data_IF_051719683576
#
_entry.id   IF_051719683576
#
_cell.length_a   1.000
_cell.length_b   1.000
_cell.length_c   1.000
_cell.angle_alpha   90.00
_cell.angle_beta   90.00
_cell.angle_gamma   90.00
#
_symmetry.space_group_name_H-M   'P 1'
#
loop_
_entity.id
_entity.type
_entity.pdbx_description
1 polymer ?
#
# COMPACT_ATOMS: atom_id res chain seq x y z
N UNK A 1 15.07 -8.52 11.78
CA UNK A 1 14.44 -8.88 10.64
C UNK A 1 13.74 -8.10 10.29
N UNK A 2 13.35 -7.99 8.49
CA UNK A 2 13.18 -6.57 8.23
C UNK A 2 11.50 -6.78 8.33
N UNK A 3 10.78 -5.96 8.35
CA UNK A 3 9.14 -5.88 8.69
C UNK A 3 8.67 -4.38 8.08
N UNK A 4 7.42 -4.55 7.25
CA UNK A 4 6.74 -4.10 6.28
C UNK A 4 5.50 -4.01 6.54
N UNK A 5 4.62 -2.41 6.73
CA UNK A 5 3.40 -2.19 7.49
C UNK A 5 2.41 -1.94 5.90
N UNK A 6 1.65 -2.62 5.79
CA UNK A 6 0.63 -3.04 4.58
C UNK A 6 -0.96 -2.07 4.92
N UNK A 7 -1.65 -1.10 4.79
CA UNK A 7 -2.67 -0.63 4.75
C UNK A 7 -3.65 -0.63 3.02
N UNK A 8 -4.94 -1.08 3.58
CA UNK A 8 -5.65 -0.62 2.32
C UNK A 8 -6.86 -0.28 2.75
N UNK A 9 -7.14 -1.09 4.14
CA UNK A 9 -8.92 -0.44 4.27
C UNK A 9 -8.25 0.90 6.04
N UNK A 10 -9.25 0.42 7.00
CA UNK A 10 -9.11 0.78 8.22
C UNK A 10 -7.82 0.36 9.45
N UNK A 11 -7.61 -1.33 9.14
CA UNK A 11 -6.68 -2.22 9.61
C UNK A 11 -5.36 -2.39 8.67
N UNK A 12 -4.14 -2.09 9.77
CA UNK A 12 -3.00 -2.34 8.65
C UNK A 12 -2.26 -4.03 8.87
N UNK A 13 -1.95 -4.70 8.54
CA UNK A 13 -1.08 -5.70 8.58
C UNK A 13 0.75 -5.76 8.69
N UNK A 14 0.54 -5.94 9.24
CA UNK A 14 2.72 -6.10 9.51
C UNK A 14 3.14 -7.79 8.92
N UNK A 15 3.91 -7.18 8.03
CA UNK A 15 4.29 -8.73 7.41
C UNK A 15 5.77 -8.39 7.34
N UNK A 16 5.97 -9.54 7.40
CA UNK A 16 7.35 -9.57 7.99
C UNK A 16 8.81 -9.99 6.69
N UNK A 17 10.11 -10.56 6.78
CA UNK A 17 10.75 -10.59 5.80
C UNK A 17 10.65 -11.27 4.70
N UNK A 18 9.41 -12.84 5.12
CA UNK A 18 9.47 -13.58 4.25
C UNK A 18 7.72 -13.25 3.71
N UNK A 19 7.25 -12.00 3.89
CA UNK A 19 5.99 -11.56 3.65
C UNK A 19 4.91 -12.19 4.24
N UNK A 20 5.10 -12.67 5.17
CA UNK A 20 4.10 -13.24 6.52
C UNK A 20 3.46 -12.38 7.53
N UNK A 21 2.59 -12.53 7.73
CA UNK A 21 1.80 -11.55 8.83
C UNK A 21 2.06 -12.43 10.10
N UNK A 22 1.40 -11.67 11.10
CA UNK A 22 1.49 -12.56 12.69
C UNK A 22 1.00 -13.73 12.73
N UNK A 23 -0.10 -14.29 11.70
CA UNK A 23 -0.77 -15.65 11.97
C UNK A 23 -0.06 -16.59 10.68
N UNK A 24 1.40 -16.54 9.95
CA UNK A 24 2.05 -17.18 9.18
C UNK A 24 1.38 -17.22 7.98
N UNK A 25 0.30 -16.31 7.80
CA UNK A 25 -0.50 -15.89 6.00
C UNK A 25 0.47 -14.97 5.16
N UNK A 26 0.22 -15.07 3.97
CA UNK A 26 0.95 -14.16 3.14
C UNK A 26 -0.74 -13.61 2.70
N UNK A 27 -0.29 -12.43 1.50
CA UNK A 27 -1.45 -11.43 1.40
C UNK A 27 -0.97 -11.17 0.20
N UNK A 28 -2.40 -10.85 -0.55
CA UNK A 28 -2.25 -9.98 -1.60
C UNK A 28 -2.37 -8.79 -1.48
N UNK A 29 -1.28 -7.89 -2.81
CA UNK A 29 -0.94 -6.90 -2.34
C UNK A 29 -1.53 -5.99 -3.84
N UNK A 30 -1.54 -4.28 -3.82
CA UNK A 30 -2.25 -3.79 -5.27
C UNK A 30 -0.85 -3.60 -6.39
N UNK A 31 -0.44 -3.64 -7.11
CA UNK A 31 0.50 -2.76 -8.14
C UNK A 31 -0.24 -2.24 -9.19
N UNK A 32 0.29 -0.49 -9.22
CA UNK A 32 -0.21 0.01 -10.16
C UNK A 32 0.25 -0.59 -11.73
N UNK A 33 -0.49 -0.90 -12.61
CA UNK A 33 -0.60 -0.76 -13.95
C UNK A 33 0.15 0.39 -15.04
N UNK A 34 0.67 0.01 -15.71
CA UNK A 34 0.93 1.32 -16.70
C UNK A 34 -0.26 1.80 -17.18
N UNK A 35 -1.17 1.45 -17.13
CA UNK A 35 -2.68 2.67 -17.42
C UNK A 35 -3.20 2.65 -16.24
N UNK A 36 -2.79 2.91 -15.34
CA UNK A 36 -3.32 3.14 -13.63
C UNK A 36 -4.30 2.43 -12.96
N UNK A 37 -4.33 1.02 -13.86
CA UNK A 37 -5.18 0.23 -12.78
C UNK A 37 -4.69 -0.73 -12.01
N UNK A 38 -5.22 -1.24 -10.80
CA UNK A 38 -4.55 -2.03 -9.36
C UNK A 38 -4.81 -3.22 -10.11
N UNK A 39 -3.88 -4.25 -10.39
CA UNK A 39 -3.32 -5.43 -10.21
C UNK A 39 -2.85 -6.26 -8.91
N UNK A 40 -3.71 -7.18 -8.34
CA UNK A 40 -3.31 -8.37 -7.25
C UNK A 40 -2.88 -9.24 -7.17
N UNK A 41 -1.43 -9.33 -6.36
CA UNK A 41 -0.75 -10.52 -6.71
C UNK A 41 -0.12 -10.71 -4.91
N UNK A 42 0.56 -12.10 -4.78
CA UNK A 42 0.95 -12.68 -3.62
C UNK A 42 1.83 -11.70 -3.33
N UNK A 43 2.11 -10.90 -2.15
CA UNK A 43 3.18 -10.64 -1.33
C UNK A 43 4.66 -11.50 -1.07
N UNK A 44 5.40 -11.84 -1.10
CA UNK A 44 6.54 -12.85 -1.20
C UNK A 44 8.03 -12.40 -0.26
N UNK A 45 7.66 -10.87 0.14
CA UNK A 45 8.91 -10.17 1.12
C UNK A 45 9.71 -8.95 0.04
N UNK A 46 10.81 -9.77 0.77
CA UNK A 46 12.19 -8.27 0.45
C UNK A 46 12.89 -9.14 -0.94
N UNK A 47 13.07 -8.41 -1.87
CA UNK A 47 14.40 -8.70 -2.39
C UNK A 47 15.70 -7.79 -2.66
N UNK A 48 16.79 -7.91 -2.63
CA UNK A 48 17.74 -6.96 -3.31
C UNK A 48 18.19 -6.71 -4.36
N UNK A 49 18.17 -5.59 -4.49
CA UNK A 49 18.16 -4.50 -5.71
C UNK A 49 19.06 -5.27 -7.14
N UNK A 50 20.36 -5.87 -5.68
CA UNK A 50 21.35 -6.58 -6.91
C UNK A 50 20.68 -8.03 -7.73
N UNK A 51 19.98 -8.94 -7.10
CA UNK A 51 18.99 -9.70 -7.82
C UNK A 51 17.82 -9.75 -9.05
N UNK A 52 17.60 -8.34 -9.23
CA UNK A 52 16.49 -7.72 -9.97
C UNK A 52 17.06 -7.27 -11.76
N UNK A 53 18.04 -7.59 -11.74
CA UNK A 53 18.86 -6.34 -13.12
C UNK A 53 17.80 -7.27 -14.35
N UNK A 54 16.75 -8.16 -14.56
CA UNK A 54 15.98 -8.43 -15.69
C UNK A 54 14.41 -8.13 -15.04
N UNK A 55 14.63 -7.77 -13.73
CA UNK A 55 12.77 -8.01 -13.47
C UNK A 55 12.14 -6.82 -13.30
N UNK A 56 10.94 -7.00 -14.17
CA UNK A 56 9.93 -5.93 -14.31
C UNK A 56 9.50 -5.54 -13.05
N UNK A 57 9.80 -4.15 -12.86
CA UNK A 57 9.71 -3.05 -11.41
C UNK A 57 8.57 -2.64 -11.75
N UNK A 58 7.57 -2.46 -10.60
CA UNK A 58 6.07 -1.91 -10.31
C UNK A 58 6.15 -1.10 -9.05
N UNK A 59 5.00 -0.70 -8.89
CA UNK A 59 4.47 0.64 -8.10
C UNK A 59 3.75 -0.70 -6.80
N UNK A 60 4.16 -0.53 -6.17
CA UNK A 60 3.58 -1.28 -5.12
C UNK A 60 2.72 -0.77 -3.77
N UNK A 61 1.38 -0.74 -3.75
CA UNK A 61 0.42 0.30 -3.06
C UNK A 61 0.15 -0.03 -1.59
N UNK A 62 0.21 0.71 -1.39
CA UNK A 62 -0.77 0.61 0.96
C UNK A 62 0.14 0.23 1.56
N UNK A 63 1.36 0.52 1.19
CA UNK A 63 2.73 0.42 2.53
C UNK A 63 2.85 1.89 2.97
N UNK A 64 2.90 1.95 4.23
CA UNK A 64 2.90 3.08 5.23
C UNK A 64 4.24 3.04 5.90
N UNK A 65 4.75 2.44 6.51
CA UNK A 65 6.23 2.06 7.36
C UNK A 65 6.93 0.49 6.94
N UNK A 66 8.42 1.34 7.03
CA UNK A 66 9.12 0.17 7.23
C UNK A 66 10.50 -0.17 8.36
N UNK A 67 10.90 -0.92 8.92
CA UNK A 67 11.70 -1.21 9.85
C UNK A 67 12.71 -2.73 9.65
N UNK A 68 14.09 -2.07 9.90
CA UNK A 68 15.26 -3.12 8.79
C UNK A 68 15.24 -3.95 10.34
N UNK A 69 14.85 -3.91 11.78
CA UNK A 69 15.21 -4.17 12.98
C UNK A 69 14.01 -4.60 14.28
N UNK A 70 13.21 -5.59 13.00
CA UNK A 70 12.66 -6.21 13.54
C UNK A 70 11.49 -5.42 14.26
N UNK A 71 10.48 -4.14 13.95
CA UNK A 71 9.96 -3.31 14.21
C UNK A 71 10.05 -2.80 15.52
N UNK A 72 11.83 -2.74 16.02
CA UNK A 72 11.73 -1.41 17.23
C UNK A 72 12.06 -0.31 16.67
N UNK A 73 12.38 0.45 15.31
CA UNK A 73 12.27 1.52 14.88
C UNK A 73 11.56 1.31 13.28
N UNK A 74 10.74 2.17 13.19
CA UNK A 74 9.59 2.72 11.68
C UNK A 74 9.93 3.48 11.18
N UNK A 75 10.14 3.50 10.23
CA UNK A 75 10.29 4.87 9.08
C UNK A 75 8.76 5.19 8.32
N UNK A 76 8.21 5.98 8.92
CA UNK A 76 7.00 6.42 8.15
C UNK A 76 6.87 7.06 6.74
N UNK A 77 6.27 6.52 6.31
CA UNK A 77 5.81 7.19 4.78
C UNK A 77 4.71 7.58 4.71
N UNK A 78 4.56 9.10 4.04
CA UNK A 78 3.58 10.46 3.72
C UNK A 78 2.33 9.34 2.69
N UNK A 79 1.17 9.76 3.22
CA UNK A 79 0.07 9.69 2.06
C UNK A 79 0.73 9.39 0.40
N UNK A 80 -0.02 8.79 -0.26
CA UNK A 80 0.47 9.31 -1.60
C UNK A 80 1.38 8.45 -1.77
N UNK A 81 2.04 7.67 -1.09
CA UNK A 81 3.57 7.14 -1.76
C UNK A 81 3.45 5.57 -1.93
N UNK A 82 4.21 5.26 -3.15
CA UNK A 82 4.32 4.02 -3.75
C UNK A 82 5.71 3.23 -2.96
N UNK A 83 5.92 2.04 -2.95
CA UNK A 83 7.10 1.54 -2.77
C UNK A 83 7.14 0.68 -4.08
N UNK A 84 8.50 0.96 -4.38
CA UNK A 84 9.82 0.02 -5.48
C UNK A 84 9.28 -1.23 -5.40
N UNK A 85 8.90 -1.93 -6.16
CA UNK A 85 8.64 -3.75 -6.09
C UNK A 85 8.98 -4.23 -7.80
N UNK A 86 8.91 -5.24 -7.59
CA UNK A 86 9.09 -5.90 -8.89
C UNK A 86 8.21 -6.87 -8.92
N UNK A 87 8.02 -7.36 -10.13
CA UNK A 87 6.64 -8.74 -10.11
C UNK A 87 7.88 -10.33 -10.92
N UNK A 88 7.24 -10.85 -10.16
CA UNK A 88 8.10 -12.81 -10.56
C UNK A 88 7.20 -13.44 -10.22
N UNK A 89 6.79 -14.39 -11.38
CA UNK A 89 5.91 -15.40 -11.72
C UNK A 89 4.33 -15.25 -10.83
N UNK A 90 3.97 -13.80 -11.30
CA UNK A 90 2.81 -13.28 -10.60
C UNK A 90 3.00 -13.28 -9.26
N UNK A 91 4.05 -12.65 -8.49
CA UNK A 91 4.35 -12.32 -7.22
C UNK A 91 5.09 -11.07 -6.83
N UNK A 92 4.83 -10.45 -5.90
CA UNK A 92 5.32 -8.83 -5.93
C UNK A 92 5.95 -9.44 -4.57
N UNK A 93 7.44 -8.43 -4.82
CA UNK A 93 8.56 -8.00 -3.83
C UNK A 93 9.29 -6.88 -3.81
N UNK A 94 9.08 -6.38 -2.54
CA UNK A 94 9.70 -4.97 -2.25
C UNK A 94 11.38 -5.09 -2.47
N UNK A 95 11.52 -4.24 -3.18
CA UNK A 95 13.07 -4.22 -3.50
C UNK A 95 13.68 -3.34 -2.07
N UNK A 96 14.86 -3.88 -1.91
CA UNK A 96 15.79 -2.95 -1.04
C UNK A 96 17.32 -2.82 -2.02
N UNK A 97 17.29 -1.67 -1.97
CA UNK A 97 18.27 -0.31 -2.14
C UNK A 97 19.34 -0.17 -0.86
N UNK A 98 20.41 -0.79 -0.76
CA UNK A 98 21.33 -0.51 0.57
C UNK A 98 20.53 -1.08 1.64
N UNK A 99 19.69 -2.35 1.68
CA UNK A 99 18.88 -3.09 2.69
C UNK A 99 17.92 -2.16 2.97
N UNK A 100 17.22 -1.64 2.19
CA UNK A 100 15.91 -0.31 2.23
C UNK A 100 15.10 -0.10 1.36
N UNK A 101 13.84 -0.03 1.77
CA UNK A 101 13.18 0.32 0.27
C UNK A 101 13.05 1.50 -0.22
N UNK A 102 12.64 1.87 -1.96
CA UNK A 102 12.68 2.78 -2.07
C UNK A 102 11.27 3.38 -2.15
N UNK A 103 11.06 4.74 -2.04
CA UNK A 103 9.42 5.43 -2.38
C UNK A 103 9.46 5.96 -3.65
N UNK A 104 8.55 6.10 -3.90
CA UNK A 104 8.19 7.04 -5.36
C UNK A 104 7.03 8.00 -4.70
N UNK A 105 6.53 9.32 -5.31
CA UNK A 105 5.49 9.78 -4.92
C UNK A 105 4.26 9.35 -6.34
N UNK A 106 3.26 9.17 -5.57
CA UNK A 106 2.07 8.41 -6.65
C UNK A 106 0.59 9.36 -5.73
N UNK A 107 0.04 10.28 -6.58
CA UNK A 107 -0.94 10.60 -6.74
C UNK A 107 -2.11 9.87 -7.19
N UNK A 108 -3.04 9.19 -6.39
CA UNK A 108 -3.59 8.38 -6.67
C UNK A 108 -5.01 9.42 -8.17
N UNK A 109 -4.76 8.64 -8.97
CA UNK A 109 -6.31 9.24 -9.67
C UNK A 109 -7.76 9.40 -9.20
N UNK A 110 -7.72 10.29 -8.81
CA UNK A 110 -9.26 10.62 -7.95
C UNK A 110 -10.54 10.15 -9.09
N UNK A 111 -10.89 9.64 -8.31
CA UNK A 111 -12.18 9.13 -8.60
C UNK A 111 -13.25 10.41 -8.69
N UNK A 112 -13.76 11.35 -10.18
CA UNK A 112 -14.49 12.31 -9.99
C UNK A 112 -15.77 12.01 -8.86
N UNK A 113 -15.65 12.33 -7.59
CA UNK A 113 -16.50 12.14 -6.53
C UNK A 113 -18.23 13.01 -7.21
N UNK A 114 -19.07 11.86 -7.10
CA UNK A 114 -20.38 12.10 -7.08
C UNK A 114 -20.17 13.04 -5.92
N UNK A 115 -20.77 13.97 -5.46
CA UNK A 115 -20.86 15.17 -4.28
C UNK A 115 -22.12 14.55 -3.69
N UNK A 116 -22.45 14.21 -3.02
CA UNK A 116 -23.21 13.37 -2.02
C UNK A 116 -24.04 14.39 -1.41
N UNK A 117 -25.05 14.45 -1.94
CA UNK A 117 -26.32 15.58 -1.35
C UNK A 117 -26.87 15.29 0.20
N UNK A 118 -26.01 14.61 0.64
CA UNK A 118 -26.70 13.95 1.88
C UNK A 118 -27.04 14.78 2.65
N UNK A 119 -28.10 15.46 3.03
CA UNK A 119 -28.46 16.75 4.40
C UNK A 119 -28.98 15.62 5.53
N UNK A 120 -27.80 16.35 6.72
CA UNK A 120 -29.09 15.85 8.35
C UNK A 120 -29.48 16.11 8.36
N UNK A 121 -31.18 14.56 8.55
CA UNK A 121 -32.72 15.29 9.12
C UNK A 121 -32.20 16.23 10.39
N UNK A 122 -31.34 16.17 11.29
CA UNK A 122 -31.30 16.77 12.66
C UNK A 122 -30.93 17.98 12.39
N UNK A 123 -30.88 18.72 11.29
CA UNK A 123 -30.86 20.31 11.14
C UNK A 123 -31.81 21.14 10.88
N UNK A 124 -31.67 22.02 11.80
CA UNK A 124 -32.88 22.67 12.71
C UNK A 124 -33.24 23.78 11.45
N UNK A 125 -32.58 23.66 10.24
CA UNK A 125 -32.74 24.94 9.58
C UNK A 125 -33.47 24.26 8.55
N UNK A 126 -34.57 22.98 8.91
CA UNK A 126 -35.13 22.28 8.19
C UNK A 126 -36.73 22.35 8.65
N UNK A 127 -37.48 22.92 9.53
CA UNK A 127 -38.76 23.32 10.33
C UNK A 127 -39.21 23.53 9.57
N UNK A 128 -38.90 24.41 8.38
CA UNK A 128 -39.97 25.66 7.57
C UNK A 128 -40.58 25.14 6.27
N UNK A 129 -40.69 23.62 6.48
CA UNK A 129 -41.40 22.85 5.16
C UNK A 129 -42.82 22.09 6.35
N UNK A 130 -43.37 22.95 6.74
CA UNK A 130 -44.83 21.96 6.56
C UNK A 130 -46.12 23.24 6.93
N UNK A 131 -46.77 23.77 5.85
CA UNK A 131 -47.76 24.73 5.72
C UNK A 131 -49.02 23.61 6.22
#
# INVERSE_FOLDING_TARGET
>A
MKKIRFVRSHVGVTLNHYGLNQIRKRIAIPALLRNGNEHFATFMGFIDARECDFMQRVKLLGFTCFSADDGRTWTQWGPHTCVVGIRKWDEYYVVLFDGAPKTLPYPPKLAQRYHNNVIPLSDPANSSFTS
#
